data_IF_255074307465
#
_entry.id   IF_255074307465
#
_cell.length_a   1.000
_cell.length_b   1.000
_cell.length_c   1.000
_cell.angle_alpha   90.00
_cell.angle_beta   90.00
_cell.angle_gamma   90.00
#
_symmetry.space_group_name_H-M   'P 1'
#
loop_
_entity.id
_entity.type
_entity.pdbx_description
1 polymer ?
#
# COMPACT_ATOMS: atom_id res chain seq x y z
N UNK A 1 5.10 -0.60 34.00
CA UNK A 1 6.17 -0.91 33.49
C UNK A 1 5.62 -0.77 31.91
N UNK A 2 6.03 0.17 31.25
CA UNK A 2 5.41 0.10 29.69
C UNK A 2 6.08 -1.03 29.03
N UNK A 3 5.48 -1.58 28.26
CA UNK A 3 6.36 -2.57 27.66
C UNK A 3 6.56 -1.83 26.33
N UNK A 4 8.29 -1.50 26.21
CA UNK A 4 8.28 -1.32 24.63
C UNK A 4 8.36 -1.78 23.44
N UNK A 5 7.00 -1.03 22.73
CA UNK A 5 7.13 -1.96 21.62
C UNK A 5 8.12 -2.31 20.69
N UNK A 6 8.51 -3.11 20.57
CA UNK A 6 9.78 -3.74 19.60
C UNK A 6 9.56 -4.02 18.19
N UNK A 7 9.75 -2.73 17.79
CA UNK A 7 9.47 -3.00 15.75
C UNK A 7 10.65 -3.86 15.51
N UNK A 8 10.28 -5.50 15.64
CA UNK A 8 10.54 -6.33 14.90
C UNK A 8 10.20 -6.08 13.42
N UNK A 9 10.90 -6.12 12.52
CA UNK A 9 11.07 -6.50 11.00
C UNK A 9 11.12 -8.10 10.99
N UNK A 10 9.95 -8.52 11.85
CA UNK A 10 9.70 -10.34 10.99
C UNK A 10 9.79 -10.08 9.79
N UNK A 11 10.47 -10.71 8.67
CA UNK A 11 10.19 -11.30 8.03
C UNK A 11 9.25 -12.54 8.02
N UNK A 12 8.61 -12.73 7.91
CA UNK A 12 7.52 -13.41 7.53
C UNK A 12 7.76 -14.42 6.50
N UNK A 13 7.74 -15.98 7.22
CA UNK A 13 8.63 -16.97 6.29
C UNK A 13 9.87 -17.14 5.82
N UNK A 14 10.62 -17.47 6.80
CA UNK A 14 12.40 -17.49 6.81
C UNK A 14 12.71 -18.95 5.83
N UNK A 15 11.67 -19.72 6.36
CA UNK A 15 12.45 -21.40 5.89
C UNK A 15 10.94 -21.50 4.25
N UNK A 16 10.32 -21.06 4.02
CA UNK A 16 8.93 -21.27 2.85
C UNK A 16 9.22 -19.63 2.27
N UNK A 17 9.53 -19.13 1.22
CA UNK A 17 9.22 -17.90 0.68
C UNK A 17 7.84 -18.52 0.01
N UNK A 18 6.20 -17.98 0.45
CA UNK A 18 5.46 -17.78 -0.54
C UNK A 18 5.50 -17.05 -1.36
N UNK A 19 5.40 -17.28 -2.75
CA UNK A 19 5.83 -16.44 -3.69
C UNK A 19 4.65 -15.64 -3.55
N UNK A 20 4.83 -14.32 -2.94
CA UNK A 20 3.46 -13.49 -2.94
C UNK A 20 3.69 -12.73 -3.79
N UNK A 21 3.58 -13.32 -5.25
CA UNK A 21 3.79 -12.90 -6.49
C UNK A 21 2.78 -11.40 -6.21
N UNK A 22 3.53 -10.61 -6.62
CA UNK A 22 1.77 -9.10 -6.97
C UNK A 22 1.09 -9.60 -8.16
N UNK A 23 1.44 -10.79 -8.47
CA UNK A 23 -0.03 -11.54 -9.71
C UNK A 23 -1.36 -11.97 -8.90
N UNK A 24 -1.70 -11.80 -7.74
CA UNK A 24 -2.86 -12.08 -7.48
C UNK A 24 -3.91 -11.30 -7.79
N UNK A 25 -3.97 -10.12 -9.05
CA UNK A 25 -4.60 -9.65 -9.47
C UNK A 25 -4.15 -9.10 -10.80
N UNK A 26 -2.96 -9.74 -11.64
CA UNK A 26 -1.97 -9.75 -13.32
C UNK A 26 -2.41 -10.67 -13.92
N UNK A 27 -3.00 -11.63 -13.64
CA UNK A 27 -3.17 -13.13 -14.75
C UNK A 27 -4.66 -12.57 -14.91
N UNK A 28 -5.10 -11.65 -14.91
CA UNK A 28 -6.73 -11.73 -15.79
C UNK A 28 -6.62 -10.17 -16.99
N UNK A 29 -6.49 -10.39 -17.81
CA UNK A 29 -6.08 -9.98 -19.30
C UNK A 29 -7.67 -8.63 -19.02
N UNK A 30 -8.44 -8.56 -18.64
CA UNK A 30 -9.75 -8.04 -18.73
C UNK A 30 -9.19 -7.13 -17.46
N UNK A 31 -8.33 -7.32 -16.37
CA UNK A 31 -7.77 -6.26 -14.95
C UNK A 31 -6.29 -6.20 -14.92
N UNK A 32 -6.07 -6.35 -15.79
CA UNK A 32 -4.48 -5.76 -16.02
C UNK A 32 -4.75 -4.31 -16.32
N UNK A 33 -4.34 -3.45 -15.24
CA UNK A 33 -4.27 -2.07 -15.39
C UNK A 33 -2.87 -1.89 -15.42
N UNK A 34 -2.42 -1.02 -16.26
CA UNK A 34 -0.84 -0.94 -16.22
C UNK A 34 -0.60 -1.64 -18.00
N UNK A 35 0.05 -1.21 -18.56
CA UNK A 35 0.28 -1.17 -20.12
C UNK A 35 1.81 -2.58 -19.88
N UNK A 36 1.33 -3.52 -21.31
CA UNK A 36 2.00 -4.58 -21.52
C UNK A 36 3.69 -4.98 -21.60
N UNK A 37 3.92 -3.16 -21.72
CA UNK A 37 5.16 -2.90 -21.37
C UNK A 37 6.32 -2.51 -19.98
N UNK A 38 5.38 -2.61 -19.14
CA UNK A 38 5.55 -2.16 -17.81
C UNK A 38 6.22 -2.52 -16.77
N UNK A 39 7.24 -2.41 -16.83
CA UNK A 39 8.23 -3.20 -15.02
C UNK A 39 7.17 -3.36 -14.00
N UNK A 40 7.27 -4.23 -13.30
CA UNK A 40 6.83 -5.22 -12.16
C UNK A 40 6.77 -3.99 -11.28
N UNK A 41 5.61 -3.58 -10.99
CA UNK A 41 5.29 -2.24 -9.94
C UNK A 41 5.97 -3.03 -8.23
N UNK A 42 6.49 -2.11 -7.85
CA UNK A 42 6.74 -1.95 -6.67
C UNK A 42 6.31 -0.84 -5.79
N UNK A 43 5.80 -0.79 -4.82
CA UNK A 43 4.81 -0.27 -3.92
C UNK A 43 6.64 0.62 -3.34
N UNK A 44 6.47 1.51 -2.87
CA UNK A 44 7.52 2.32 -1.95
C UNK A 44 7.62 1.51 -0.34
N UNK A 45 6.32 1.66 0.13
CA UNK A 45 6.20 0.59 1.53
C UNK A 45 5.00 -0.21 1.46
N UNK A 46 4.81 -0.72 1.85
CA UNK A 46 4.02 -2.01 2.83
C UNK A 46 3.94 -1.90 4.71
N UNK A 47 2.86 -1.56 4.96
CA UNK A 47 2.64 -1.61 6.29
C UNK A 47 1.60 -2.34 7.37
N UNK A 48 1.64 -3.23 7.97
CA UNK A 48 0.51 -3.61 8.71
C UNK A 48 0.31 -3.03 9.78
N UNK A 49 -0.90 -2.95 10.66
CA UNK A 49 -1.20 -2.84 11.64
C UNK A 49 -2.13 -4.04 12.21
N UNK A 50 -2.58 -3.48 13.20
CA UNK A 50 -3.53 -4.77 14.39
C UNK A 50 -4.75 -4.56 13.13
N UNK A 51 -5.34 -3.61 12.84
CA UNK A 51 -6.94 -3.71 12.04
C UNK A 51 -6.46 -3.24 10.60
N UNK A 52 -5.30 -2.78 9.56
CA UNK A 52 -5.08 -2.68 8.23
C UNK A 52 -3.96 -3.17 7.75
N UNK A 53 -4.03 -2.98 6.65
CA UNK A 53 -2.66 -3.19 5.76
C UNK A 53 -2.83 -2.01 5.01
N UNK A 54 -0.89 -1.13 5.07
CA UNK A 54 -1.24 -0.20 4.29
C UNK A 54 -0.41 -0.07 2.73
N UNK A 55 -0.77 0.02 1.29
CA UNK A 55 0.23 -0.02 0.58
C UNK A 55 0.41 2.15 0.50
N UNK A 56 1.88 2.12 0.46
CA UNK A 56 2.25 3.26 0.91
C UNK A 56 3.12 3.98 -0.53
N UNK A 57 2.58 4.95 -1.05
CA UNK A 57 3.67 6.07 -1.64
C UNK A 57 4.04 7.01 -1.40
N UNK A 58 5.32 7.68 -1.55
CA UNK A 58 5.75 9.04 -1.18
C UNK A 58 5.95 9.66 -2.69
N UNK A 59 5.19 11.33 -2.64
CA UNK A 59 5.61 12.17 -3.99
C UNK A 59 6.21 13.25 -3.65
N UNK A 60 6.65 14.15 -4.55
CA UNK A 60 7.19 15.69 -4.32
C UNK A 60 5.27 16.24 -4.35
N UNK A 61 5.38 16.99 -3.44
CA UNK A 61 4.56 17.51 -3.27
C UNK A 61 3.62 18.32 -4.40
N UNK A 62 4.13 19.10 -5.15
CA UNK A 62 3.96 19.74 -6.48
C UNK A 62 3.82 18.62 -7.58
N UNK A 63 3.70 17.35 -7.30
CA UNK A 63 3.48 16.43 -8.52
C UNK A 63 1.68 15.73 -7.80
N UNK A 64 1.69 16.06 -6.92
CA UNK A 64 0.49 15.06 -6.29
C UNK A 64 -0.37 15.04 -7.59
N UNK A 65 -0.60 16.08 -7.72
CA UNK A 65 -1.87 16.52 -8.56
C UNK A 65 -1.82 16.65 -9.99
N UNK A 66 -0.90 15.97 -10.24
CA UNK A 66 -0.46 15.44 -11.77
C UNK A 66 -0.94 14.43 -12.36
N UNK A 67 -1.62 14.82 -13.82
CA UNK A 67 -2.00 13.16 -14.35
C UNK A 67 -1.62 12.30 -13.94
N UNK A 68 -0.23 11.76 -14.64
CA UNK A 68 0.34 10.60 -13.78
C UNK A 68 0.37 10.25 -12.96
N UNK A 69 0.74 11.08 -11.59
CA UNK A 69 0.36 10.46 -10.27
C UNK A 69 -1.24 10.36 -9.46
N UNK A 70 -1.82 10.85 -10.33
CA UNK A 70 -3.61 10.54 -9.95
C UNK A 70 -4.00 8.94 -10.74
N UNK A 71 -3.57 8.91 -12.04
CA UNK A 71 -3.41 7.64 -12.79
C UNK A 71 -3.39 6.70 -12.08
N UNK A 72 -1.96 7.21 -11.78
CA UNK A 72 -1.36 5.87 -10.62
C UNK A 72 -1.96 5.64 -9.29
N UNK A 73 -2.50 6.70 -8.35
CA UNK A 73 -3.03 6.52 -7.66
C UNK A 73 -4.54 5.71 -7.92
N UNK A 74 -5.49 6.10 -8.80
CA UNK A 74 -6.67 5.12 -9.30
C UNK A 74 -6.42 3.79 -9.26
N UNK A 75 -5.43 3.80 -9.94
CA UNK A 75 -5.19 2.26 -9.99
C UNK A 75 -4.30 0.98 -8.56
N UNK A 76 -3.79 2.48 -7.61
CA UNK A 76 -3.77 1.53 -6.27
C UNK A 76 -4.51 1.31 -5.88
N UNK A 77 -4.91 2.49 -5.53
CA UNK A 77 -6.72 2.57 -4.79
C UNK A 77 -7.23 1.09 -5.26
N UNK A 78 -7.83 1.06 -6.24
CA UNK A 78 -8.69 0.16 -7.47
C UNK A 78 -8.11 -1.46 -6.84
N UNK A 79 -6.40 -2.04 -6.54
CA UNK A 79 -5.50 -2.72 -5.78
C UNK A 79 -6.34 -2.87 -4.45
N UNK A 80 -6.12 -1.86 -3.68
CA UNK A 80 -6.39 -1.73 -2.46
C UNK A 80 -7.76 -2.76 -2.07
N UNK A 81 -9.09 -2.07 -3.27
CA UNK A 81 -9.88 -2.46 -3.11
C UNK A 81 -10.13 -4.18 -2.98
N UNK A 82 -9.51 -4.63 -4.51
CA UNK A 82 -9.60 -6.05 -5.04
C UNK A 82 -8.74 -6.63 -3.75
N UNK A 83 -7.62 -6.02 -3.43
CA UNK A 83 -6.89 -7.01 -1.91
C UNK A 83 -7.71 -7.10 -0.57
N UNK A 84 -8.73 -5.63 -0.34
CA UNK A 84 -9.27 -5.57 1.06
C UNK A 84 -10.52 -6.47 0.51
N UNK A 85 -11.78 -7.39 -0.47
CA UNK A 85 -12.27 -8.03 -1.09
C UNK A 85 -11.82 -9.68 -0.53
N UNK A 86 -10.70 -9.70 -1.02
CA UNK A 86 -10.06 -11.04 -1.26
C UNK A 86 -10.20 -11.41 0.10
N UNK A 87 -8.78 -10.76 0.99
CA UNK A 87 -8.47 -10.91 2.15
C UNK A 87 -9.32 -10.67 3.10
N UNK A 88 -10.31 -10.19 3.46
CA UNK A 88 -11.62 -10.21 4.48
C UNK A 88 -12.56 -11.18 4.06
N UNK A 89 -12.79 -11.86 2.78
CA UNK A 89 -13.20 -13.04 2.90
C UNK A 89 -12.95 -14.43 3.23
N UNK A 90 -11.19 -13.72 3.60
CA UNK A 90 -10.48 -15.05 3.93
C UNK A 90 -9.80 -14.69 5.41
N UNK A 91 -10.46 -13.82 6.55
CA UNK A 91 -10.32 -12.89 7.49
C UNK A 91 -9.21 -12.57 7.51
N UNK A 92 -8.50 -12.11 6.40
CA UNK A 92 -7.61 -11.15 6.43
C UNK A 92 -7.79 -9.81 6.75
N UNK A 93 -6.87 -8.98 6.48
CA UNK A 93 -7.28 -7.21 7.06
C UNK A 93 -7.20 -6.28 5.65
N UNK A 94 -8.48 -5.71 6.09
CA UNK A 94 -8.63 -4.47 4.68
C UNK A 94 -6.74 -3.68 4.52
N UNK A 95 -6.92 -3.67 3.02
CA UNK A 95 -5.90 -2.89 3.06
C UNK A 95 -6.20 -1.29 2.48
N UNK A 96 -5.73 -0.62 3.21
CA UNK A 96 -5.71 0.94 2.62
C UNK A 96 -4.31 1.75 1.56
N UNK A 97 -4.74 2.82 0.65
CA UNK A 97 -3.95 3.60 -0.41
C UNK A 97 -3.62 4.93 -0.10
N UNK A 98 -2.46 4.69 0.52
CA UNK A 98 -2.20 6.18 1.22
C UNK A 98 -0.61 6.78 0.46
N UNK A 99 -1.07 8.05 -0.19
CA UNK A 99 -0.36 9.21 -0.95
C UNK A 99 0.19 10.26 -0.14
N UNK A 100 1.28 10.03 0.25
CA UNK A 100 1.61 11.16 1.29
C UNK A 100 3.14 11.84 0.23
N UNK A 101 2.71 13.60 0.70
CA UNK A 101 3.84 14.23 -0.21
C UNK A 101 4.70 13.78 0.99
N UNK A 102 6.13 14.35 0.01
CA UNK A 102 7.29 13.83 1.15
C UNK A 102 7.69 14.84 2.64
N UNK A 103 7.43 16.12 1.90
CA UNK A 103 7.25 17.21 2.99
C UNK A 103 6.73 17.00 3.97
N UNK A 104 5.12 16.27 3.95
CA UNK A 104 4.65 15.89 4.85
C UNK A 104 5.21 15.17 6.41
N UNK A 105 6.24 14.22 5.65
CA UNK A 105 6.97 13.09 6.60
C UNK A 105 7.55 14.04 7.45
N UNK A 106 7.11 14.21 8.75
CA UNK A 106 8.63 15.16 9.81
C UNK A 106 8.13 14.14 10.81
N UNK A 107 9.40 14.43 11.65
CA UNK A 107 9.50 13.81 12.81
C UNK A 107 8.39 13.42 13.61
N UNK A 108 7.94 14.04 14.05
CA UNK A 108 6.63 14.37 15.14
C UNK A 108 5.35 14.24 14.74
N UNK A 109 5.59 13.63 13.06
CA UNK A 109 4.34 12.79 13.09
C UNK A 109 4.20 11.30 13.51
N UNK A 110 2.79 11.33 13.55
CA UNK A 110 2.70 9.72 14.16
C UNK A 110 1.47 8.92 12.53
N UNK A 111 2.36 7.96 12.38
CA UNK A 111 1.65 6.87 11.48
C UNK A 111 -0.10 6.62 11.16
N UNK A 112 -1.03 6.78 12.32
CA UNK A 112 -2.17 7.07 12.30
C UNK A 112 -2.39 8.61 11.93
N UNK A 113 -1.57 9.89 12.01
CA UNK A 113 -2.39 11.14 11.48
C UNK A 113 -1.56 11.32 10.07
N UNK A 114 -0.61 10.81 9.87
CA UNK A 114 -0.22 10.60 8.51
C UNK A 114 -1.38 9.44 7.52
N UNK A 115 -1.56 8.34 7.80
CA UNK A 115 -2.31 7.46 7.03
C UNK A 115 -3.97 8.01 7.03
N UNK A 116 -4.79 8.95 8.15
CA UNK A 116 -5.67 9.53 8.35
C UNK A 116 -6.05 10.65 7.70
N UNK A 117 -5.24 11.59 7.54
CA UNK A 117 -4.65 12.63 6.28
C UNK A 117 -4.59 12.25 4.90
N UNK A 118 -4.17 11.15 4.12
CA UNK A 118 -3.75 10.79 3.42
C UNK A 118 -3.89 9.87 2.69
N UNK A 119 -5.12 9.48 3.47
CA UNK A 119 -5.64 7.52 2.47
C UNK A 119 -6.23 8.86 1.52
N UNK A 120 -6.13 8.24 0.68
CA UNK A 120 -6.62 8.48 -0.98
C UNK A 120 -7.93 7.45 -1.29
N UNK A 121 -9.26 8.14 -1.43
CA UNK A 121 -10.45 7.68 -1.21
C UNK A 121 -10.94 8.18 -2.60
N UNK A 122 -11.77 7.34 -3.21
CA UNK A 122 -12.33 7.45 -4.80
C UNK A 122 -13.69 7.94 -4.31
#
# INVERSE_FOLDING_TARGET
MDKKQKLELTWIGKDEQPRLEPRILIEDPERSYWDKNSRQYHPDFVAETKDNIYLIETKKEGDIETSDVQEKAIAAIKYCNYATEFTTQNSGKPWKYILIPHNAVQANMSFEALTRKYEAVN
#
